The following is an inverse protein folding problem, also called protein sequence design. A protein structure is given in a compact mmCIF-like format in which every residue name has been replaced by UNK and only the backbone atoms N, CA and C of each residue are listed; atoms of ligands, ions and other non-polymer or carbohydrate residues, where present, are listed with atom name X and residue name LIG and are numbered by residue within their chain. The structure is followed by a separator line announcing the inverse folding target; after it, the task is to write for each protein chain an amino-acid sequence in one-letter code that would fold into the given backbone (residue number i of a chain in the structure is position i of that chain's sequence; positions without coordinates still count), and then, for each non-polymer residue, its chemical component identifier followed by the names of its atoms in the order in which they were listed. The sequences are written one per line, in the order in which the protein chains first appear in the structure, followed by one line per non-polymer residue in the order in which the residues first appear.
data_IF_851387148171
#
_entry.id   IF_851387148171
#
_cell.length_a   1.000
_cell.length_b   1.000
_cell.length_c   1.000
_cell.angle_alpha   90.00
_cell.angle_beta   90.00
_cell.angle_gamma   90.00
#
_symmetry.space_group_name_H-M   'P 1'
#
loop_
_entity.id
_entity.type
_entity.pdbx_description
1 polymer ?
#
# COMPACT_ATOMS: atom_id res chain seq x y z
N UNK A 1 -8.38 -68.85 -15.03
CA UNK A 1 -6.91 -69.45 -15.86
C UNK A 1 -7.33 -70.59 -16.13
N UNK A 2 -7.11 -71.93 -15.96
CA UNK A 2 -7.06 -72.97 -16.97
C UNK A 2 -7.96 -72.87 -18.33
N UNK A 3 -9.06 -72.46 -17.81
CA UNK A 3 -10.38 -72.71 -19.21
C UNK A 3 -10.19 -71.40 -20.03
N UNK A 4 -10.04 -70.46 -19.29
CA UNK A 4 -9.89 -69.06 -20.38
C UNK A 4 -8.74 -68.59 -20.59
N UNK A 5 -7.49 -69.23 -20.63
CA UNK A 5 -6.06 -69.10 -20.70
C UNK A 5 -5.49 -69.95 -21.34
N UNK A 6 -6.17 -71.09 -21.51
CA UNK A 6 -5.49 -72.21 -22.23
C UNK A 6 -4.39 -72.92 -21.47
N UNK A 7 -4.17 -72.68 -20.16
CA UNK A 7 -2.94 -73.14 -19.15
C UNK A 7 -1.64 -72.28 -19.67
N UNK A 8 -1.88 -71.22 -20.81
CA UNK A 8 -0.50 -70.37 -21.20
C UNK A 8 -0.51 -69.28 -20.21
N UNK A 9 0.84 -68.80 -19.37
CA UNK A 9 0.74 -67.91 -18.98
C UNK A 9 0.90 -66.79 -19.34
N UNK A 10 2.05 -66.94 -20.39
CA UNK A 10 2.05 -65.66 -21.52
C UNK A 10 0.61 -64.98 -22.24
N UNK A 11 0.01 -65.84 -22.55
CA UNK A 11 -1.34 -65.55 -23.25
C UNK A 11 -2.09 -64.82 -21.67
N UNK A 12 -2.30 -65.31 -20.33
CA UNK A 12 -2.94 -64.37 -19.37
C UNK A 12 -1.73 -63.21 -18.98
N UNK A 13 -0.81 -62.99 -19.04
CA UNK A 13 -0.15 -61.87 -19.32
C UNK A 13 -0.45 -60.83 -20.18
N UNK A 14 -0.47 -61.16 -21.41
CA UNK A 14 -1.03 -60.13 -22.67
C UNK A 14 -2.85 -59.98 -22.22
N UNK A 15 -3.33 -60.59 -22.11
CA UNK A 15 -4.05 -60.46 -22.03
C UNK A 15 -4.89 -59.44 -20.65
N UNK A 16 -4.05 -59.36 -19.72
CA UNK A 16 -3.49 -58.54 -18.37
C UNK A 16 -3.08 -57.39 -19.28
N UNK A 17 -1.92 -57.33 -19.84
CA UNK A 17 -1.59 -55.84 -20.36
C UNK A 17 -2.87 -54.87 -20.90
N UNK A 18 -3.46 -55.71 -21.61
CA UNK A 18 -4.84 -54.99 -22.50
C UNK A 18 -5.50 -54.95 -21.75
N UNK A 19 -6.05 -55.36 -20.97
CA UNK A 19 -6.84 -54.87 -19.82
C UNK A 19 -6.89 -53.88 -18.81
N UNK A 20 -5.02 -53.77 -18.54
CA UNK A 20 -4.37 -52.76 -17.90
C UNK A 20 -4.42 -51.50 -18.75
N UNK A 21 -4.07 -51.71 -19.93
CA UNK A 21 -3.71 -50.42 -20.87
C UNK A 21 -4.95 -49.75 -20.81
N UNK A 22 -6.12 -50.41 -21.31
CA UNK A 22 -7.84 -49.83 -21.64
C UNK A 22 -8.20 -49.24 -20.31
N UNK A 23 -8.10 -49.20 -19.20
CA UNK A 23 -8.49 -49.01 -17.74
C UNK A 23 -7.71 -47.67 -17.73
N UNK A 24 -6.26 -47.77 -17.92
CA UNK A 24 -5.67 -46.55 -17.92
C UNK A 24 -6.26 -45.18 -18.46
N UNK A 25 -6.16 -45.72 -19.99
CA UNK A 25 -7.23 -44.71 -21.02
C UNK A 25 -8.31 -44.39 -20.37
N UNK A 26 -8.78 -45.21 -19.98
CA UNK A 26 -10.67 -44.90 -20.17
C UNK A 26 -10.43 -43.50 -18.70
N UNK A 27 -9.90 -44.14 -17.60
CA UNK A 27 -9.97 -43.37 -16.44
C UNK A 27 -9.23 -41.69 -16.27
N UNK A 28 -7.87 -41.88 -17.40
CA UNK A 28 -7.23 -40.75 -17.80
C UNK A 28 -8.10 -40.08 -18.58
N UNK A 29 -8.69 -40.61 -19.83
CA UNK A 29 -9.84 -39.77 -20.88
C UNK A 29 -10.82 -39.24 -19.74
N UNK A 30 -11.42 -39.24 -18.91
CA UNK A 30 -12.45 -38.60 -18.02
C UNK A 30 -11.95 -37.58 -17.28
N UNK A 31 -10.53 -37.64 -17.01
CA UNK A 31 -10.08 -36.38 -16.06
C UNK A 31 -9.25 -35.45 -16.63
N UNK A 32 -9.25 -34.19 -16.25
CA UNK A 32 -8.53 -33.13 -16.92
C UNK A 32 -6.95 -33.45 -16.53
N UNK A 33 -5.43 -33.08 -17.16
CA UNK A 33 -4.39 -33.41 -16.78
C UNK A 33 -3.87 -32.79 -15.30
N UNK A 34 -4.10 -31.40 -15.29
CA UNK A 34 -4.63 -30.72 -14.07
C UNK A 34 -5.06 -31.53 -12.80
N UNK A 35 -6.07 -32.21 -13.12
CA UNK A 35 -6.68 -32.88 -12.15
C UNK A 35 -5.95 -34.45 -11.70
N UNK A 36 -5.26 -35.17 -12.65
CA UNK A 36 -4.56 -36.14 -12.56
C UNK A 36 -3.30 -35.99 -12.13
N UNK A 37 -2.61 -35.01 -12.08
CA UNK A 37 -1.38 -34.84 -11.35
C UNK A 37 -1.19 -34.49 -9.53
N UNK A 38 -2.45 -33.46 -9.45
CA UNK A 38 -2.52 -32.55 -8.50
C UNK A 38 -3.10 -32.93 -7.42
N UNK A 39 -4.15 -33.67 -7.30
CA UNK A 39 -5.90 -33.80 -6.44
C UNK A 39 -5.87 -35.68 -6.18
N UNK A 40 -5.77 -36.37 -7.09
CA UNK A 40 -6.09 -37.76 -7.17
C UNK A 40 -5.56 -38.71 -7.17
N UNK A 41 -4.31 -39.22 -6.75
CA UNK A 41 -3.54 -39.81 -6.96
C UNK A 41 -3.86 -41.28 -6.45
N UNK A 42 -3.85 -41.28 -4.90
CA UNK A 42 -4.51 -42.18 -4.35
C UNK A 42 -6.34 -42.82 -4.80
N UNK A 43 -7.01 -41.98 -5.19
CA UNK A 43 -8.52 -41.83 -5.62
C UNK A 43 -8.43 -42.47 -6.93
N UNK A 44 -7.46 -42.48 -8.04
CA UNK A 44 -7.24 -42.68 -9.45
C UNK A 44 -6.59 -43.91 -9.63
N UNK A 45 -5.58 -44.57 -8.58
CA UNK A 45 -5.58 -46.41 -8.56
C UNK A 45 -6.60 -46.80 -7.71
N UNK A 46 -7.53 -45.95 -7.08
CA UNK A 46 -8.62 -46.74 -6.97
C UNK A 46 -9.67 -47.01 -7.89
N UNK A 47 -10.12 -46.28 -8.66
CA UNK A 47 -10.86 -46.06 -9.48
C UNK A 47 -10.75 -47.41 -10.61
N UNK A 48 -8.81 -47.18 -10.86
CA UNK A 48 -8.63 -48.15 -11.85
C UNK A 48 -8.67 -49.21 -11.71
N UNK A 49 -8.61 -49.93 -10.48
CA UNK A 49 -8.72 -51.28 -9.78
C UNK A 49 -9.77 -51.61 -9.81
N UNK A 50 -10.63 -50.94 -9.43
CA UNK A 50 -12.48 -50.88 -9.18
C UNK A 50 -12.68 -51.22 -11.04
N UNK A 51 -12.29 -50.41 -12.02
CA UNK A 51 -12.55 -50.32 -13.25
C UNK A 51 -12.12 -52.27 -13.94
N UNK A 52 -10.59 -52.35 -13.62
CA UNK A 52 -10.03 -53.15 -14.36
C UNK A 52 -10.39 -54.66 -13.46
N UNK A 53 -10.62 -54.81 -12.13
CA UNK A 53 -10.68 -55.77 -11.18
C UNK A 53 -12.16 -57.02 -11.98
N UNK A 54 -13.16 -56.80 -12.22
CA UNK A 54 -14.62 -57.21 -13.01
C UNK A 54 -13.74 -58.55 -13.90
N UNK A 55 -13.12 -57.52 -15.12
CA UNK A 55 -12.25 -58.11 -16.11
C UNK A 55 -11.72 -59.22 -16.16
N UNK A 56 -10.03 -58.63 -14.93
CA UNK A 56 -9.29 -59.58 -14.25
C UNK A 56 -9.70 -60.70 -14.19
N UNK A 57 -11.08 -61.24 -13.36
CA UNK A 57 -12.05 -62.06 -12.78
C UNK A 57 -12.41 -63.09 -13.70
N UNK A 58 -12.93 -62.80 -14.45
CA UNK A 58 -13.26 -63.24 -16.12
C UNK A 58 -12.26 -63.95 -16.56
N UNK A 59 -10.80 -63.94 -16.28
CA UNK A 59 -9.87 -64.51 -16.82
C UNK A 59 -8.80 -65.18 -15.59
N UNK A 60 -10.00 -65.11 -14.54
CA UNK A 60 -9.59 -66.05 -13.05
C UNK A 60 -8.19 -65.58 -12.27
N UNK A 61 -7.89 -64.19 -12.39
CA UNK A 61 -7.03 -63.62 -11.65
C UNK A 61 -7.53 -62.78 -11.36
N UNK A 62 -6.98 -61.61 -9.44
CA UNK A 62 -6.73 -61.36 -8.79
C UNK A 62 -5.82 -60.13 -8.96
N UNK A 63 -6.68 -58.90 -9.55
CA UNK A 63 -5.64 -57.94 -9.07
C UNK A 63 -5.32 -57.28 -7.48
N UNK A 64 -4.74 -57.23 -6.52
CA UNK A 64 -4.02 -56.67 -5.59
C UNK A 64 -3.77 -55.16 -5.55
N UNK A 65 -2.82 -54.55 -6.35
CA UNK A 65 -2.21 -53.11 -6.44
C UNK A 65 -2.63 -52.70 -7.82
N UNK A 66 -2.41 -51.14 -7.59
CA UNK A 66 -1.87 -50.32 -9.19
C UNK A 66 -1.04 -49.36 -9.01
N UNK A 67 0.00 -49.38 -9.62
CA UNK A 67 0.70 -48.41 -9.30
C UNK A 67 1.57 -47.87 -10.52
N UNK A 68 1.34 -46.46 -10.82
CA UNK A 68 1.95 -45.79 -11.61
C UNK A 68 3.37 -45.55 -11.70
N UNK A 69 4.22 -45.95 -12.23
CA UNK A 69 5.74 -45.75 -11.94
C UNK A 69 5.91 -44.20 -12.71
N UNK A 70 5.66 -43.98 -13.29
CA UNK A 70 5.99 -42.37 -14.71
C UNK A 70 4.65 -42.04 -14.98
N UNK A 71 4.35 -40.77 -15.25
CA UNK A 71 3.92 -40.43 -15.82
C UNK A 71 4.36 -39.56 -17.10
N UNK A 72 4.73 -38.93 -17.98
CA UNK A 72 5.26 -38.33 -19.31
C UNK A 72 4.12 -37.87 -20.06
N UNK A 73 4.68 -36.80 -21.17
CA UNK A 73 3.30 -35.87 -21.83
C UNK A 73 4.52 -35.82 -22.72
N UNK A 74 3.71 -36.11 -24.17
CA UNK A 74 4.18 -35.91 -25.31
C UNK A 74 4.66 -34.61 -25.70
N UNK A 75 6.37 -34.75 -25.87
CA UNK A 75 6.92 -32.80 -26.24
C UNK A 75 5.88 -32.21 -26.88
N UNK A 76 5.52 -32.39 -28.01
CA UNK A 76 4.50 -31.59 -28.36
C UNK A 76 3.16 -30.69 -27.67
N UNK A 77 2.82 -31.19 -26.83
CA UNK A 77 1.87 -30.65 -25.88
C UNK A 77 2.19 -30.00 -24.74
N UNK A 78 3.28 -29.95 -24.05
CA UNK A 78 3.93 -29.32 -23.48
C UNK A 78 3.95 -27.98 -23.60
N UNK A 79 5.17 -27.47 -24.69
CA UNK A 79 5.18 -25.96 -25.51
C UNK A 79 3.79 -25.35 -24.95
N UNK A 80 2.98 -25.48 -25.68
CA UNK A 80 1.40 -24.98 -25.95
C UNK A 80 0.88 -24.55 -24.28
N UNK A 81 0.85 -25.40 -23.55
CA UNK A 81 0.69 -25.44 -22.19
C UNK A 81 1.38 -24.61 -21.21
N UNK A 82 2.56 -24.58 -21.51
CA UNK A 82 3.52 -23.47 -20.89
C UNK A 82 3.65 -22.34 -21.13
N UNK A 83 3.61 -21.89 -22.89
CA UNK A 83 3.56 -20.94 -23.15
C UNK A 83 1.52 -20.36 -22.53
N UNK A 84 0.83 -20.47 -22.57
CA UNK A 84 -0.50 -20.38 -21.86
C UNK A 84 -0.07 -19.55 -21.01
N UNK A 85 0.76 -20.92 -19.70
CA UNK A 85 1.03 -20.18 -18.62
C UNK A 85 1.74 -19.45 -18.14
N UNK A 86 2.90 -18.98 -19.16
CA UNK A 86 3.67 -17.78 -18.65
C UNK A 86 2.77 -16.33 -19.35
N UNK A 87 1.89 -16.82 -20.12
CA UNK A 87 0.87 -15.64 -20.31
C UNK A 87 0.36 -15.14 -19.71
N UNK A 88 -0.52 -16.17 -18.85
CA UNK A 88 -1.97 -15.87 -18.03
C UNK A 88 -0.96 -15.01 -16.50
N UNK A 89 0.54 -16.16 -16.33
CA UNK A 89 1.21 -15.12 -15.43
C UNK A 89 1.75 -13.97 -15.57
N UNK A 90 1.99 -13.51 -16.63
CA UNK A 90 2.40 -12.15 -17.04
C UNK A 90 0.84 -11.50 -16.89
N UNK A 91 0.31 -11.72 -17.32
CA UNK A 91 -1.08 -10.60 -17.47
C UNK A 91 -1.22 -10.54 -15.94
N UNK A 92 -1.39 -11.52 -14.99
CA UNK A 92 -2.22 -11.11 -13.15
C UNK A 92 -0.58 -10.62 -13.09
N UNK A 93 0.42 -10.62 -13.41
CA UNK A 93 1.76 -9.39 -12.59
C UNK A 93 1.40 -8.19 -13.68
N UNK A 94 0.74 -8.27 -14.47
CA UNK A 94 0.85 -7.04 -15.01
C UNK A 94 -0.12 -6.25 -14.02
N UNK A 95 -1.57 -6.67 -14.22
CA UNK A 95 -2.61 -6.69 -13.45
C UNK A 95 -2.89 -6.20 -11.79
N UNK A 96 -1.76 -7.03 -11.10
CA UNK A 96 -1.61 -6.72 -10.44
C UNK A 96 -0.45 -5.28 -9.72
N UNK A 97 0.46 -4.99 -10.61
CA UNK A 97 1.35 -4.05 -10.60
C UNK A 97 0.41 -2.72 -10.61
N UNK A 98 -0.72 -3.27 -11.84
CA UNK A 98 -1.24 -1.74 -12.36
C UNK A 98 -2.26 -1.53 -11.06
N UNK A 99 -2.78 -2.34 -10.38
CA UNK A 99 -3.72 -2.14 -8.95
C UNK A 99 -2.69 -1.32 -8.14
N UNK A 100 -1.46 -2.28 -7.77
CA UNK A 100 -0.42 -1.49 -7.04
C UNK A 100 -0.21 -0.18 -7.00
N UNK A 101 -0.01 -0.01 -8.50
CA UNK A 101 0.15 1.97 -8.79
C UNK A 101 -1.13 2.51 -8.79
N UNK A 102 -2.33 2.40 -8.75
CA UNK A 102 -3.10 3.02 -8.93
C UNK A 102 -3.75 3.08 -7.43
N UNK A 103 -3.53 2.02 -6.26
CA UNK A 103 -3.69 2.06 -5.05
C UNK A 103 -2.61 3.86 -4.46
N UNK A 104 -1.47 3.27 -5.19
CA UNK A 104 -0.33 4.13 -4.21
C UNK A 104 -0.96 5.76 -4.78
N UNK A 105 -0.95 6.18 -6.33
CA UNK A 105 -1.85 7.45 -6.21
C UNK A 105 -2.66 7.80 -5.88
N UNK A 106 -3.45 7.14 -5.40
CA UNK A 106 -4.77 7.55 -4.85
C UNK A 106 -4.32 7.95 -3.11
N UNK A 107 -3.37 7.04 -2.35
CA UNK A 107 -2.78 7.13 -1.51
C UNK A 107 -2.39 8.56 -1.00
N UNK A 108 -1.13 8.75 -2.45
CA UNK A 108 -0.54 9.83 -1.93
C UNK A 108 -1.45 11.03 -2.50
N UNK A 109 -2.30 11.14 -3.47
CA UNK A 109 -3.27 12.24 -3.41
C UNK A 109 -4.02 12.66 -2.44
N UNK A 110 -4.32 11.51 -1.39
CA UNK A 110 -5.35 11.97 -0.19
C UNK A 110 -4.17 12.64 0.86
N UNK A 111 -3.21 11.70 1.13
CA UNK A 111 -2.14 12.46 1.99
C UNK A 111 -1.50 13.94 1.33
N UNK A 112 -1.53 13.99 0.34
CA UNK A 112 -1.49 15.65 -0.56
C UNK A 112 -2.55 16.41 0.03
N UNK A 113 -3.69 16.27 0.35
CA UNK A 113 -5.06 16.53 0.27
C UNK A 113 -5.27 16.89 1.77
N UNK A 114 -4.88 16.21 2.77
CA UNK A 114 -4.34 15.55 4.11
C UNK A 114 -3.93 16.84 4.67
N UNK A 115 -2.54 16.46 3.99
CA UNK A 115 -0.95 17.97 4.50
C UNK A 115 -1.64 19.05 3.63
N UNK A 116 -2.40 19.42 2.99
CA UNK A 116 -3.26 21.01 2.31
C UNK A 116 -3.57 21.26 3.09
N UNK A 117 -5.31 20.29 4.17
CA UNK A 117 -5.98 20.77 4.84
C UNK A 117 -5.44 21.42 6.08
N UNK A 118 -4.41 20.53 6.63
CA UNK A 118 -3.92 20.52 8.36
C UNK A 118 -3.01 21.82 8.32
N UNK A 119 -2.08 21.96 7.04
CA UNK A 119 -1.43 23.29 6.81
C UNK A 119 -2.25 24.66 6.71
N UNK A 120 -3.52 24.91 6.34
CA UNK A 120 -4.54 25.09 5.89
C UNK A 120 -5.15 25.97 7.22
N UNK A 121 -5.71 24.30 8.11
CA UNK A 121 -5.67 24.76 9.21
C UNK A 121 -5.05 24.99 10.45
N UNK A 122 -3.71 25.00 10.49
CA UNK A 122 -2.48 25.41 11.55
C UNK A 122 -2.74 26.82 11.01
N UNK A 123 -2.61 27.04 10.10
CA UNK A 123 -2.18 29.03 9.63
C UNK A 123 -3.37 29.45 10.03
N UNK A 124 -4.74 28.85 9.71
CA UNK A 124 -6.27 29.60 10.28
C UNK A 124 -5.68 30.18 11.62
N UNK A 125 -5.98 29.21 12.33
CA UNK A 125 -5.58 29.13 13.70
C UNK A 125 -4.45 29.66 14.19
N UNK A 126 -3.25 29.80 13.70
CA UNK A 126 -2.27 30.95 14.17
C UNK A 126 -2.67 32.47 13.90
N UNK A 127 -3.19 32.82 13.03
CA UNK A 127 -3.63 33.51 12.41
C UNK A 127 -5.14 34.24 13.35
N UNK A 128 -5.90 33.75 13.92
CA UNK A 128 -6.92 33.48 14.76
C UNK A 128 -6.17 34.09 15.97
N UNK A 129 -5.23 33.50 16.68
CA UNK A 129 -4.18 33.30 17.85
C UNK A 129 -4.02 34.76 17.79
N UNK A 130 -3.09 35.22 16.69
CA UNK A 130 -1.97 36.39 16.48
C UNK A 130 -3.07 37.84 16.61
N UNK A 131 -4.47 37.76 15.58
CA UNK A 131 -5.69 38.60 15.73
C UNK A 131 -6.34 38.62 17.13
N UNK A 132 -6.02 37.47 18.20
CA UNK A 132 -6.42 37.48 19.05
C UNK A 132 -5.73 38.79 20.52
N UNK A 133 -4.05 38.34 20.29
CA UNK A 133 -3.32 39.09 20.76
C UNK A 133 -3.30 40.54 20.33
N UNK A 134 -3.38 40.38 19.25
CA UNK A 134 -3.87 42.11 18.95
C UNK A 134 -4.57 42.98 19.14
N UNK A 135 -5.92 42.40 19.31
CA UNK A 135 -6.66 43.03 19.84
C UNK A 135 -6.33 43.54 21.84
N UNK A 136 -6.16 42.21 22.25
CA UNK A 136 -6.27 42.47 23.57
C UNK A 136 -5.17 43.19 23.89
N UNK A 137 -3.81 43.24 23.11
CA UNK A 137 -2.88 44.55 23.12
C UNK A 137 -3.20 45.70 23.29
N UNK A 138 -4.12 46.18 21.67
CA UNK A 138 -4.84 47.67 21.88
C UNK A 138 -5.84 47.44 22.64
N UNK A 139 -6.38 47.13 23.12
CA UNK A 139 -7.49 47.25 24.39
C UNK A 139 -6.87 47.73 25.40
N UNK A 140 -5.06 46.73 26.28
CA UNK A 140 -4.66 46.77 27.18
C UNK A 140 -3.83 48.51 26.62
N UNK A 141 -3.67 48.77 25.65
CA UNK A 141 -2.63 50.43 25.24
C UNK A 141 -3.99 51.24 25.45
N UNK A 142 -5.03 51.37 24.76
CA UNK A 142 -6.14 51.74 25.05
C UNK A 142 -6.52 52.48 26.41
N UNK A 143 -6.94 51.49 26.72
CA UNK A 143 -6.80 51.80 28.49
C UNK A 143 -5.64 52.10 29.55
N UNK A 144 -4.36 51.71 28.53
CA UNK A 144 -3.25 52.52 29.84
C UNK A 144 -3.70 53.86 29.42
N UNK A 145 -3.41 54.33 27.95
CA UNK A 145 -3.65 55.46 27.39
C UNK A 145 -4.65 56.32 28.02
N UNK A 146 -6.10 55.65 28.60
CA UNK A 146 -7.35 56.80 29.27
C UNK A 146 -6.86 57.12 30.11
N UNK A 147 -5.98 56.32 31.01
CA UNK A 147 -5.71 56.79 32.89
C UNK A 147 -4.91 57.85 32.92
N UNK A 148 -3.67 58.44 31.81
CA UNK A 148 -3.05 59.55 32.12
C UNK A 148 -2.69 59.74 30.08
N UNK A 149 -3.14 60.06 29.65
CA UNK A 149 -2.63 60.46 28.33
C UNK A 149 -1.18 61.32 28.07
N UNK A 150 -1.11 61.79 29.14
CA UNK A 150 -0.11 63.30 29.02
C UNK A 150 1.42 61.96 29.63
N UNK A 151 0.67 61.58 30.67
CA UNK A 151 2.32 60.77 31.20
C UNK A 151 2.61 59.45 30.40
N UNK A 152 1.64 58.62 29.50
CA UNK A 152 1.99 58.05 28.45
C UNK A 152 3.01 58.73 27.45
N UNK A 153 2.35 59.62 26.71
CA UNK A 153 3.00 60.44 25.71
C UNK A 153 4.28 60.77 26.30
N UNK A 154 4.76 60.94 27.45
CA UNK A 154 6.40 61.31 28.04
C UNK A 154 6.86 60.48 27.80
N UNK A 155 6.04 59.21 28.49
CA UNK A 155 7.43 57.86 28.55
C UNK A 155 7.82 57.24 27.19
N UNK A 156 6.67 56.97 26.27
CA UNK A 156 7.05 56.70 25.05
C UNK A 156 7.85 57.62 24.14
N UNK A 157 7.86 58.75 24.38
CA UNK A 157 8.96 59.90 23.58
C UNK A 157 10.57 59.43 24.57
N UNK A 158 10.30 59.08 26.19
CA UNK A 158 11.76 58.64 27.04
C UNK A 158 11.90 56.97 26.45
N UNK A 159 11.37 56.30 26.14
CA UNK A 159 11.84 55.15 25.54
C UNK A 159 11.81 54.95 24.03
N UNK A 160 11.22 55.69 22.96
CA UNK A 160 11.52 56.36 21.89
C UNK A 160 13.50 56.64 21.50
N UNK A 161 13.48 57.80 22.58
CA UNK A 161 14.98 58.30 22.59
C UNK A 161 16.22 57.35 22.95
N UNK A 162 15.84 56.41 24.22
CA UNK A 162 16.26 55.48 24.69
C UNK A 162 17.01 54.02 23.29
N UNK A 163 15.82 53.99 22.29
CA UNK A 163 16.07 53.06 21.39
C UNK A 163 16.61 53.51 20.12
N UNK A 164 16.68 54.79 19.93
CA UNK A 164 17.28 55.30 18.80
C UNK A 164 18.73 56.23 19.11
N UNK A 165 18.99 56.19 20.49
CA UNK A 165 20.48 56.71 20.86
C UNK A 165 21.31 55.89 21.09
N UNK A 166 22.24 54.74 20.80
CA UNK A 166 23.10 53.62 21.11
C UNK A 166 23.77 53.05 20.06
N UNK A 167 23.79 53.29 18.87
CA UNK A 167 24.28 52.51 17.47
C UNK A 167 25.67 53.73 17.19
N UNK A 168 27.05 53.19 17.13
CA UNK A 168 28.17 53.69 16.72
C UNK A 168 28.31 54.77 15.78
N UNK A 169 27.23 54.61 14.62
CA UNK A 169 27.09 54.98 13.53
C UNK A 169 25.73 55.92 13.15
N UNK A 170 24.76 56.01 13.90
CA UNK A 170 23.79 56.65 13.94
C UNK A 170 24.30 58.67 13.81
N UNK A 171 24.06 59.57 12.42
CA UNK A 171 24.30 60.53 12.45
C UNK A 171 22.60 61.11 12.21
N UNK A 172 22.87 61.72 13.78
CA UNK A 172 21.80 62.64 14.11
C UNK A 172 21.21 63.57 13.64
N UNK A 173 20.25 64.03 12.60
CA UNK A 173 20.23 65.13 11.65
C UNK A 173 18.90 65.64 12.55
N UNK A 174 19.05 66.79 13.17
CA UNK A 174 17.43 67.38 13.97
C UNK A 174 17.62 68.75 13.73
N UNK A 175 15.96 69.17 13.18
CA UNK A 175 15.95 70.40 13.18
C UNK A 175 15.16 70.57 14.75
N UNK A 176 15.65 71.86 15.59
CA UNK A 176 15.35 71.83 17.06
C UNK A 176 13.84 71.89 17.35
N UNK A 177 13.21 72.72 16.34
CA UNK A 177 11.49 72.69 16.64
C UNK A 177 10.55 71.61 16.20
N UNK A 178 11.13 70.04 16.42
CA UNK A 178 10.51 68.76 15.94
C UNK A 178 9.47 68.51 17.34
N UNK A 179 8.17 67.92 16.97
CA UNK A 179 7.37 67.17 18.19
C UNK A 179 8.42 66.51 18.75
N UNK A 180 9.02 65.66 17.83
CA UNK A 180 10.05 64.50 18.81
C UNK A 180 11.04 64.79 20.12
N UNK A 181 11.33 66.53 20.50
CA UNK A 181 12.04 66.89 21.52
C UNK A 181 11.05 67.67 22.13
N UNK A 182 9.38 68.23 21.89
CA UNK A 182 8.86 68.87 22.56
C UNK A 182 8.97 68.60 24.11
N UNK A 183 9.03 67.46 24.79
CA UNK A 183 9.53 66.69 26.31
C UNK A 183 10.82 67.52 26.56
N UNK A 184 11.65 67.28 25.99
CA UNK A 184 12.89 67.92 26.39
C UNK A 184 12.90 69.19 26.43
N UNK A 185 12.79 69.96 24.95
CA UNK A 185 13.12 71.38 25.20
C UNK A 185 12.02 72.16 26.47
N UNK A 186 11.03 71.59 26.51
CA UNK A 186 10.25 72.28 27.86
C UNK A 186 11.19 72.32 29.04
N UNK A 187 12.26 71.55 28.97
CA UNK A 187 12.69 71.71 30.07
C UNK A 187 13.53 73.01 30.97
N UNK A 188 13.07 73.93 30.21
CA UNK A 188 13.07 75.14 30.89
C UNK A 188 12.60 75.09 32.43
N UNK A 189 13.19 74.68 33.39
CA UNK A 189 12.40 75.01 34.80
C UNK A 189 12.60 76.44 34.80
N UNK A 190 11.34 77.05 34.67
CA UNK A 190 10.65 78.69 35.62
C UNK A 190 9.59 78.25 36.27
N UNK A 191 9.57 78.05 37.60
CA UNK A 191 8.59 77.89 38.21
C UNK A 191 7.45 79.94 37.84
N UNK A 192 6.19 79.31 37.72
CA UNK A 192 5.39 80.49 38.61
C UNK A 192 3.92 79.94 39.23
#
# INVERSE_FOLDING_TARGET
FYTSTGGLRDVADDRLGEIVKNAVVTEFGKRTVAQAISVGRAELMNDLLVTAAPTAEDLGVRLIDFRVKQVEFMDEVSSSVYAQMEAERARIAAERRAEGRANAEEQRAEADRQRTIILADAYRESEIIRCDVDAKSAEIYSNAYNKDPEFYAFYRSINAYKRSIGNPNDLLVVDPNNEFFRYLNRSDGGPK
#
